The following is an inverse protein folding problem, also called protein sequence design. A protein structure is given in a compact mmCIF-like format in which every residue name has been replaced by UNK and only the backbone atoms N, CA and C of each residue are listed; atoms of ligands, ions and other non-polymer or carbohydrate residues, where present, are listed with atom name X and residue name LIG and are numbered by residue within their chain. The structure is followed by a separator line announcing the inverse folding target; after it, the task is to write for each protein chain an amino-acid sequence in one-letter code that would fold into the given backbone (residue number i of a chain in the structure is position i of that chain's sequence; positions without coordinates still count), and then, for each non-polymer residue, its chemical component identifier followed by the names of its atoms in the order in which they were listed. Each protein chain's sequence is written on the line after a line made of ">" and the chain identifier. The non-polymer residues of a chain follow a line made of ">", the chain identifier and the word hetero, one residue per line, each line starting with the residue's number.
data_IF_554926952658
#
_entry.id   IF_554926952658
#
_cell.length_a   1.000
_cell.length_b   1.000
_cell.length_c   1.000
_cell.angle_alpha   90.00
_cell.angle_beta   90.00
_cell.angle_gamma   90.00
#
_symmetry.space_group_name_H-M   'P 1'
#
loop_
_entity.id
_entity.type
_entity.pdbx_description
1 polymer ?
#
# COMPACT_ATOMS: atom_id res chain seq x y z
N UNK A 1 -5.00 -47.58 3.98
CA UNK A 1 -4.05 -46.89 4.65
C UNK A 1 -2.87 -46.38 3.91
N UNK A 2 -2.67 -45.84 2.97
CA UNK A 2 -1.62 -45.67 2.30
C UNK A 2 -2.14 -43.99 1.97
N UNK A 3 -3.49 -43.89 1.25
CA UNK A 3 -4.24 -42.50 1.20
C UNK A 3 -4.24 -41.43 2.56
N UNK A 4 -4.28 -42.60 3.48
CA UNK A 4 -4.64 -41.96 4.71
C UNK A 4 -3.82 -41.23 5.55
N UNK A 5 -2.41 -41.72 5.02
CA UNK A 5 -1.38 -41.11 5.75
C UNK A 5 -0.72 -40.00 4.74
N UNK A 6 -0.86 -40.05 3.09
CA UNK A 6 -0.98 -39.06 2.23
C UNK A 6 -1.94 -38.04 2.52
N UNK A 7 -3.35 -37.93 3.00
CA UNK A 7 -4.03 -37.11 3.34
C UNK A 7 -3.32 -36.18 4.81
N UNK A 8 -3.08 -37.35 5.93
CA UNK A 8 -2.49 -36.64 7.18
C UNK A 8 -1.40 -35.99 6.67
N UNK A 9 -1.01 -35.98 5.84
CA UNK A 9 0.64 -35.28 5.74
C UNK A 9 0.63 -33.76 4.88
N UNK A 10 -0.54 -33.94 4.07
CA UNK A 10 -1.00 -33.11 3.44
C UNK A 10 -1.76 -31.83 4.21
N UNK A 11 -2.66 -32.78 5.22
CA UNK A 11 -2.87 -31.79 6.10
C UNK A 11 -1.72 -30.68 6.83
N UNK A 12 -1.11 -31.54 7.61
CA UNK A 12 0.51 -31.42 8.13
C UNK A 12 1.23 -30.23 7.27
N UNK A 13 1.60 -30.20 6.23
CA UNK A 13 2.41 -29.61 5.54
C UNK A 13 1.37 -28.15 4.63
N UNK A 14 -0.34 -28.52 4.87
CA UNK A 14 -1.13 -27.16 4.51
C UNK A 14 -0.67 -26.34 6.23
N UNK A 15 -0.64 -26.86 6.81
CA UNK A 15 -0.66 -26.00 7.91
C UNK A 15 0.54 -25.30 8.49
N UNK A 16 1.80 -25.88 8.09
CA UNK A 16 3.01 -25.25 8.34
C UNK A 16 3.45 -24.34 7.09
N UNK A 17 2.61 -24.66 5.82
CA UNK A 17 3.16 -23.52 5.10
C UNK A 17 2.21 -22.68 4.97
N UNK A 18 0.88 -22.77 5.52
CA UNK A 18 0.42 -21.67 5.66
C UNK A 18 0.37 -20.81 6.49
N UNK A 19 0.79 -21.46 8.13
CA UNK A 19 1.28 -20.56 9.34
C UNK A 19 2.39 -19.63 8.82
N UNK A 20 3.61 -20.18 8.18
CA UNK A 20 4.66 -19.79 7.78
C UNK A 20 4.33 -18.60 6.37
N UNK A 21 3.50 -19.30 5.55
CA UNK A 21 3.29 -17.45 4.42
C UNK A 21 2.42 -16.82 4.96
N UNK A 22 1.81 -16.76 6.15
CA UNK A 22 0.66 -15.84 6.76
C UNK A 22 1.66 -15.32 7.22
N UNK A 23 2.70 -15.23 8.02
CA UNK A 23 3.58 -14.59 8.92
C UNK A 23 4.43 -13.87 7.70
N UNK A 24 4.86 -14.46 6.61
CA UNK A 24 5.88 -13.80 5.96
C UNK A 24 5.12 -12.45 4.87
N UNK A 25 3.97 -12.88 4.69
CA UNK A 25 2.96 -11.62 4.35
C UNK A 25 2.16 -10.92 5.47
N UNK A 26 2.46 -11.01 6.31
CA UNK A 26 2.51 -9.87 7.45
C UNK A 26 3.22 -8.88 7.14
N UNK A 27 4.97 -9.77 7.50
CA UNK A 27 5.78 -9.15 7.76
C UNK A 27 6.21 -7.92 6.43
N UNK A 28 5.97 -8.83 5.02
CA UNK A 28 6.46 -8.05 3.75
C UNK A 28 4.86 -6.83 4.18
N UNK A 29 4.01 -7.08 3.87
CA UNK A 29 2.90 -6.18 3.34
C UNK A 29 2.61 -5.03 4.57
N UNK A 30 3.15 -5.43 5.69
CA UNK A 30 2.90 -4.11 6.72
C UNK A 30 3.39 -2.70 6.35
N UNK A 31 4.62 -2.43 5.90
CA UNK A 31 5.63 -1.81 5.68
C UNK A 31 4.77 -0.99 4.01
N UNK A 32 4.62 -2.05 3.19
CA UNK A 32 4.21 -1.72 2.10
C UNK A 32 2.82 -1.04 1.79
N UNK A 33 1.83 -1.12 2.77
CA UNK A 33 0.58 -0.56 2.72
C UNK A 33 1.14 0.83 3.25
N UNK A 34 1.54 0.86 4.19
CA UNK A 34 1.88 2.61 4.74
C UNK A 34 2.57 3.03 3.59
N UNK A 35 3.73 2.96 2.83
CA UNK A 35 4.75 2.98 1.28
C UNK A 35 3.14 3.39 0.76
N UNK A 36 2.26 2.66 0.08
CA UNK A 36 1.37 2.91 -1.01
C UNK A 36 0.40 4.32 -0.22
N UNK A 37 0.25 3.85 0.70
CA UNK A 37 -0.55 5.43 1.43
C UNK A 37 0.28 6.63 1.49
N UNK A 38 1.43 6.87 1.40
CA UNK A 38 2.16 7.77 1.55
C UNK A 38 2.30 7.82 0.25
N UNK A 39 2.45 7.11 -1.24
CA UNK A 39 2.61 7.50 -2.46
C UNK A 39 1.27 8.03 -3.02
N UNK A 40 0.11 7.38 -2.55
CA UNK A 40 -0.95 7.98 -2.99
C UNK A 40 -1.24 9.13 -2.26
N UNK A 41 -1.39 9.80 -1.28
CA UNK A 41 -1.36 10.78 -0.46
C UNK A 41 -0.16 12.31 -1.36
N UNK A 42 0.80 11.81 -1.67
CA UNK A 42 1.81 12.54 -2.58
C UNK A 42 1.05 13.04 -3.82
N UNK A 43 1.05 11.77 -4.72
CA UNK A 43 -0.25 12.09 -5.56
C UNK A 43 -1.31 13.15 -6.20
N UNK A 44 -1.91 12.77 -4.82
CA UNK A 44 -3.02 14.05 -4.12
C UNK A 44 -2.97 15.09 -4.15
N UNK A 45 -1.92 15.42 -3.34
CA UNK A 45 -1.73 16.47 -2.86
C UNK A 45 -0.34 17.33 -3.12
N UNK A 46 0.27 16.61 -4.30
CA UNK A 46 1.35 17.43 -4.76
C UNK A 46 1.27 18.41 -5.85
N UNK A 47 0.26 18.53 -6.26
CA UNK A 47 -0.43 20.21 -6.92
C UNK A 47 0.29 21.47 -6.20
N UNK A 48 -0.15 21.12 -4.50
CA UNK A 48 0.43 22.21 -3.68
C UNK A 48 1.65 22.44 -3.82
N UNK A 49 2.76 21.22 -3.35
CA UNK A 49 4.18 21.16 -3.69
C UNK A 49 5.00 21.73 -4.49
N UNK A 50 4.36 21.08 -5.72
CA UNK A 50 4.64 21.67 -7.53
C UNK A 50 4.56 23.03 -7.38
N UNK A 51 3.77 23.46 -6.59
CA UNK A 51 3.24 24.67 -6.85
C UNK A 51 3.89 25.92 -5.92
N UNK A 52 4.61 25.39 -4.62
CA UNK A 52 5.34 26.12 -3.81
C UNK A 52 6.67 26.11 -4.10
N UNK A 53 7.29 24.99 -4.71
CA UNK A 53 8.25 24.87 -5.15
C UNK A 53 8.91 25.67 -6.50
N UNK A 54 7.44 25.76 -7.28
CA UNK A 54 8.10 27.11 -8.15
C UNK A 54 7.60 28.48 -8.02
N UNK A 55 7.51 28.64 -6.48
CA UNK A 55 6.99 30.43 -6.27
C UNK A 55 5.22 30.42 -6.30
N UNK A 56 4.82 29.41 -7.20
CA UNK A 56 3.13 30.08 -7.83
C UNK A 56 2.55 30.13 -6.63
N UNK A 57 2.56 29.41 -5.49
CA UNK A 57 1.81 29.06 -4.29
C UNK A 57 2.26 29.97 -3.12
N UNK A 58 1.59 29.93 -2.27
CA UNK A 58 2.08 30.92 -0.70
C UNK A 58 0.84 30.65 0.58
N UNK A 59 1.39 29.55 0.86
CA UNK A 59 0.93 28.67 1.92
C UNK A 59 0.41 29.60 3.60
N UNK A 60 -0.61 30.00 4.25
CA UNK A 60 -0.77 29.86 5.68
C UNK A 60 -2.25 29.25 6.51
N UNK A 61 -1.71 28.67 7.29
CA UNK A 61 -2.98 28.10 8.29
C UNK A 61 -2.77 28.97 9.52
N UNK A 62 -4.74 28.34 10.20
CA UNK A 62 -5.15 28.59 11.07
C UNK A 62 -5.56 27.65 12.03
N UNK A 63 -4.36 26.84 12.93
CA UNK A 63 -4.56 25.70 13.56
C UNK A 63 -5.12 25.87 15.14
N UNK A 64 -6.46 24.94 15.30
CA UNK A 64 -7.53 24.99 16.40
C UNK A 64 -7.33 23.49 17.44
N UNK A 65 -7.00 22.89 17.28
CA UNK A 65 -6.24 21.45 17.79
C UNK A 65 -7.38 20.58 17.12
N UNK A 66 -8.74 21.18 17.35
CA UNK A 66 -9.84 20.20 16.48
C UNK A 66 -9.58 20.15 14.73
N UNK A 67 -8.87 21.27 14.17
CA UNK A 67 -8.43 21.00 13.00
C UNK A 67 -8.18 22.44 12.25
N UNK A 68 -7.69 21.98 11.19
CA UNK A 68 -6.91 23.22 10.58
C UNK A 68 -7.99 23.93 9.17
N UNK A 69 -7.69 25.19 8.94
CA UNK A 69 -7.62 25.72 7.82
C UNK A 69 -6.89 26.72 7.35
N UNK A 70 -6.31 26.02 5.94
CA UNK A 70 -5.34 26.35 5.26
C UNK A 70 -5.68 26.73 3.54
N UNK A 71 -5.01 28.16 4.00
CA UNK A 71 -5.14 28.88 2.91
C UNK A 71 -3.78 29.27 1.59
N UNK A 72 -4.01 28.98 0.46
CA UNK A 72 -3.62 29.48 -0.62
C UNK A 72 -3.38 30.08 -1.77
N UNK A 73 -2.85 31.02 -1.59
CA UNK A 73 -2.80 31.73 -2.66
C UNK A 73 -1.88 31.43 -4.46
N UNK A 74 -2.85 31.28 -5.51
CA UNK A 74 -2.31 30.63 -6.21
C UNK A 74 -1.75 31.83 -7.32
N UNK A 75 -1.60 31.57 -8.36
CA UNK A 75 -1.01 32.70 -9.87
C UNK A 75 -1.97 31.97 -10.53
N UNK A 76 -2.28 33.04 -11.43
CA UNK A 76 -2.92 32.79 -12.43
C UNK A 76 -2.83 31.85 -13.38
N UNK A 77 -1.74 31.54 -13.60
CA UNK A 77 -0.82 30.72 -14.83
C UNK A 77 -1.11 29.30 -13.67
N UNK A 78 -0.88 29.48 -12.56
CA UNK A 78 -1.08 27.58 -11.71
C UNK A 78 -3.04 27.61 -11.33
N UNK A 79 -3.56 28.07 -11.98
CA UNK A 79 -5.19 27.41 -11.63
C UNK A 79 -6.12 26.33 -12.28
N UNK A 80 -5.03 25.91 -13.38
CA UNK A 80 -5.47 25.16 -14.16
C UNK A 80 -5.04 23.59 -13.60
N UNK A 81 -3.97 24.03 -13.16
CA UNK A 81 -3.51 22.74 -12.76
C UNK A 81 -3.90 22.37 -10.77
N UNK A 82 -4.76 23.07 -10.61
CA UNK A 82 -5.67 22.98 -9.42
C UNK A 82 -6.99 21.88 -9.45
N UNK A 83 -6.73 20.64 -9.17
CA UNK A 83 -7.82 19.65 -9.17
C UNK A 83 -9.33 20.21 -8.74
N UNK A 84 -9.80 21.00 -9.51
CA UNK A 84 -11.74 21.37 -9.16
C UNK A 84 -12.82 19.99 -9.44
N UNK A 85 -13.68 20.15 -8.28
CA UNK A 85 -14.69 19.19 -9.15
C UNK A 85 -15.43 19.87 -10.57
N UNK A 86 -16.04 19.06 -11.70
CA UNK A 86 -16.40 19.41 -12.39
C UNK A 86 -15.37 20.04 -13.26
N UNK A 87 -16.21 20.67 -14.46
CA UNK A 87 -15.50 21.46 -15.49
C UNK A 87 -15.48 23.26 -15.29
N UNK A 88 -15.96 23.55 -14.06
CA UNK A 88 -15.34 24.90 -13.58
C UNK A 88 -14.73 26.03 -13.50
N UNK A 89 -13.50 26.99 -13.77
CA UNK A 89 -12.89 27.33 -13.44
C UNK A 89 -12.49 28.04 -12.36
N UNK A 90 -11.27 28.82 -11.69
CA UNK A 90 -11.46 29.30 -10.68
C UNK A 90 -11.44 30.34 -11.06
N UNK A 91 -12.46 31.70 -10.27
CA UNK A 91 -12.47 32.92 -10.69
C UNK A 91 -12.20 33.85 -9.50
N UNK A 92 -12.33 33.24 -8.19
CA UNK A 92 -12.68 33.95 -7.26
C UNK A 92 -11.51 33.42 -6.24
N UNK A 93 -12.44 32.05 -5.61
CA UNK A 93 -11.75 30.85 -4.49
C UNK A 93 -12.20 29.68 -5.37
N UNK A 94 -11.82 28.81 -4.99
CA UNK A 94 -11.52 27.25 -4.54
C UNK A 94 -11.65 26.51 -3.25
N UNK A 95 -12.42 25.89 -2.79
CA UNK A 95 -12.74 25.34 -1.58
C UNK A 95 -13.37 23.49 -1.40
N UNK A 96 -12.00 23.32 -0.50
CA UNK A 96 -12.12 21.80 -0.54
C UNK A 96 -12.40 21.55 0.82
N UNK A 97 -13.41 20.92 1.66
CA UNK A 97 -13.76 20.52 3.15
C UNK A 97 -13.83 19.11 2.85
N UNK A 98 -12.85 19.08 3.98
CA UNK A 98 -12.86 17.53 4.67
C UNK A 98 -14.04 16.95 5.09
N UNK A 99 -14.16 16.10 5.54
CA UNK A 99 -15.61 15.13 6.01
C UNK A 99 -15.70 15.70 7.74
N UNK A 100 -14.78 15.84 8.16
CA UNK A 100 -14.90 15.45 9.57
C UNK A 100 -14.08 17.00 10.43
N UNK A 101 -14.31 17.87 9.03
CA UNK A 101 -14.07 19.30 9.51
C UNK A 101 -14.77 20.16 10.88
N UNK A 102 -14.13 21.17 10.97
CA UNK A 102 -14.85 21.61 12.42
C UNK A 102 -15.25 22.62 11.73
N UNK A 103 -16.99 22.52 12.47
CA UNK A 103 -18.14 23.27 11.89
C UNK A 103 -17.84 24.74 12.16
N UNK A 104 -17.11 25.61 12.29
CA UNK A 104 -16.28 26.62 12.87
C UNK A 104 -15.60 27.41 11.30
N UNK A 105 -14.83 26.06 10.84
CA UNK A 105 -14.26 26.09 9.72
C UNK A 105 -14.93 25.93 8.70
N UNK A 106 -15.97 25.49 8.14
CA UNK A 106 -16.87 25.04 7.57
C UNK A 106 -17.78 26.45 6.92
N UNK A 107 -18.38 26.82 8.13
CA UNK A 107 -18.66 27.98 7.94
C UNK A 107 -18.19 29.01 7.30
N UNK A 108 -17.26 29.47 8.23
CA UNK A 108 -16.20 30.64 7.42
C UNK A 108 -15.67 30.30 5.81
N UNK A 109 -15.45 29.37 5.58
CA UNK A 109 -15.62 29.09 4.11
C UNK A 109 -16.29 29.29 3.62
N UNK A 110 -17.85 28.59 3.20
CA UNK A 110 -18.89 28.91 2.96
C UNK A 110 -18.88 30.66 3.08
N UNK A 111 -18.90 31.36 4.01
CA UNK A 111 -19.32 32.57 3.95
C UNK A 111 -18.12 33.96 2.84
N UNK A 112 -17.32 32.80 2.31
CA UNK A 112 -16.24 33.42 1.10
C UNK A 112 -17.08 32.95 0.12
N UNK A 113 -18.04 32.31 -0.09
CA UNK A 113 -19.06 32.25 -1.41
C UNK A 113 -17.82 31.83 -2.73
N UNK A 114 -17.23 30.99 -2.31
CA UNK A 114 -16.11 30.77 -3.48
C UNK A 114 -17.05 29.69 -4.68
N UNK A 115 -16.81 30.08 -5.74
CA UNK A 115 -17.71 29.71 -7.07
C UNK A 115 -17.05 28.53 -7.65
N UNK A 116 -16.11 27.61 -6.95
CA UNK A 116 -15.85 26.56 -7.38
C UNK A 116 -15.56 25.34 -6.50
N UNK A 117 -15.79 24.48 -6.17
CA UNK A 117 -14.78 23.59 -5.20
C UNK A 117 -13.60 22.53 -5.66
N UNK A 118 -13.02 22.34 -4.97
CA UNK A 118 -11.87 21.13 -5.05
C UNK A 118 -12.48 19.82 -4.99
N UNK A 119 -11.99 18.99 -5.67
CA UNK A 119 -11.90 17.08 -5.77
C UNK A 119 -11.73 17.17 -4.11
N UNK A 120 -12.98 16.14 -3.70
CA UNK A 120 -12.85 15.53 -2.85
C UNK A 120 -11.45 15.10 -2.15
N UNK A 121 -11.18 14.32 -3.31
CA UNK A 121 -9.61 13.73 -3.11
C UNK A 121 -9.04 14.72 -3.05
N UNK A 122 -8.68 15.96 -3.30
CA UNK A 122 -7.34 16.88 -2.71
C UNK A 122 -7.57 17.38 -2.08
N UNK A 123 -8.17 17.07 -0.74
CA UNK A 123 -8.53 17.79 0.68
C UNK A 123 -7.08 17.25 1.23
N UNK A 124 -6.33 18.28 2.37
CA UNK A 124 -5.33 17.35 3.02
C UNK A 124 -5.36 16.05 3.90
N UNK A 125 -6.71 16.58 4.51
CA UNK A 125 -7.12 15.51 5.67
C UNK A 125 -8.75 15.98 5.54
N UNK A 126 -9.12 14.90 5.96
CA UNK A 126 -10.55 14.92 6.54
C UNK A 126 -10.87 16.21 7.64
N UNK A 127 -10.08 16.51 8.70
CA UNK A 127 -10.17 17.56 9.35
C UNK A 127 -9.88 19.38 8.76
N UNK A 128 -9.33 19.31 7.09
CA UNK A 128 -8.81 20.29 7.27
C UNK A 128 -9.91 21.07 6.01
N UNK A 129 -9.91 22.58 6.07
CA UNK A 129 -10.55 22.99 5.09
C UNK A 129 -10.13 23.83 4.03
N UNK A 130 -9.44 23.77 2.90
CA UNK A 130 -8.23 23.88 2.16
C UNK A 130 -8.91 25.17 1.15
N UNK A 131 -8.51 26.38 1.13
CA UNK A 131 -9.07 27.53 0.58
C UNK A 131 -8.21 27.82 -0.38
N UNK A 132 -8.10 27.83 -1.72
CA UNK A 132 -7.39 28.66 -2.69
C UNK A 132 -8.08 29.57 -3.36
N UNK A 133 -7.35 31.06 -3.19
CA UNK A 133 -7.59 32.26 -3.61
C UNK A 133 -6.63 32.21 -4.75
N UNK A 134 -7.18 33.05 -5.81
CA UNK A 134 -7.01 33.84 -7.07
C UNK A 134 -5.48 35.15 -6.05
N UNK A 135 -4.18 34.85 -6.86
CA UNK A 135 -3.44 35.95 -6.39
C UNK A 135 -3.78 37.06 -7.32
N UNK A 136 -3.63 38.19 -7.17
CA UNK A 136 -4.03 39.72 -7.69
C UNK A 136 -2.97 39.76 -8.28
N UNK A 137 -2.42 40.17 -9.30
CA UNK A 137 -1.25 40.66 -10.46
C UNK A 137 -0.50 41.50 -9.39
N UNK A 138 -0.82 41.58 -8.43
CA UNK A 138 0.53 41.99 -7.56
C UNK A 138 1.52 41.45 -6.91
N UNK A 139 2.43 41.90 -7.95
CA UNK A 139 4.09 42.01 -7.17
C UNK A 139 4.67 40.45 -7.17
N UNK A 140 5.33 40.06 -8.15
CA UNK A 140 6.31 38.89 -8.33
C UNK A 140 8.01 40.16 -8.10
N UNK A 141 7.70 40.62 -6.96
CA UNK A 141 8.81 41.94 -6.80
C UNK A 141 9.36 41.59 -5.27
N UNK A 142 9.03 40.37 -4.58
CA UNK A 142 9.85 40.27 -3.59
C UNK A 142 10.05 38.77 -3.29
N UNK A 143 11.00 37.98 -3.95
CA UNK A 143 12.12 37.52 -3.25
C UNK A 143 13.33 36.82 -3.60
N UNK A 144 14.56 37.00 -3.43
CA UNK A 144 15.74 35.88 -3.31
C UNK A 144 15.25 34.85 -2.13
N UNK A 145 15.16 34.11 -2.72
CA UNK A 145 15.81 32.53 -2.27
C UNK A 145 15.96 31.08 -2.81
N UNK A 146 16.84 30.45 -2.88
CA UNK A 146 16.97 28.95 -3.58
C UNK A 146 15.63 28.39 -3.85
N UNK A 147 16.01 27.84 -4.85
CA UNK A 147 15.05 26.60 -5.39
C UNK A 147 15.17 25.42 -4.36
N UNK A 148 14.32 25.54 -3.44
CA UNK A 148 14.32 24.23 -3.14
C UNK A 148 13.92 23.11 -3.60
N UNK A 149 14.88 21.86 -4.14
CA UNK A 149 14.07 20.70 -5.28
C UNK A 149 13.21 20.40 -4.23
N UNK A 150 12.15 19.89 -4.51
CA UNK A 150 11.08 18.86 -4.58
C UNK A 150 11.58 17.86 -3.80
N UNK A 151 10.95 17.75 -2.54
CA UNK A 151 10.97 16.41 -1.63
C UNK A 151 10.01 15.81 -1.72
N UNK A 152 9.81 14.54 -2.20
CA UNK A 152 8.39 13.48 -2.07
C UNK A 152 8.54 13.18 -0.85
N UNK A 153 7.88 13.12 -0.31
CA UNK A 153 7.46 12.59 1.26
C UNK A 153 8.13 11.12 1.24
N UNK A 154 8.40 10.11 0.13
CA UNK A 154 9.14 9.22 0.17
C UNK A 154 10.43 9.57 -0.14
N UNK A 155 11.18 10.58 1.20
CA UNK A 155 12.58 11.06 0.85
C UNK A 155 13.60 9.39 1.36
N UNK A 156 14.65 10.07 1.13
CA UNK A 156 16.06 9.14 1.51
C UNK A 156 16.06 8.60 2.58
N UNK A 157 15.50 9.47 3.49
CA UNK A 157 15.10 8.42 4.65
C UNK A 157 13.98 7.40 4.43
N UNK A 158 12.56 7.58 3.96
CA UNK A 158 11.82 6.71 4.00
C UNK A 158 12.55 5.29 2.83
N UNK A 159 12.90 5.03 2.06
CA UNK A 159 14.01 4.70 1.48
C UNK A 159 14.84 3.43 2.06
N UNK A 160 15.68 4.37 2.93
CA UNK A 160 16.71 3.85 3.53
C UNK A 160 15.96 2.98 4.73
N UNK A 161 15.00 3.35 5.19
CA UNK A 161 14.26 2.73 6.36
C UNK A 161 13.49 1.22 5.65
N UNK A 162 12.80 1.31 4.51
CA UNK A 162 12.65 0.09 3.33
C UNK A 162 13.95 -0.35 3.62
N UNK A 163 15.00 0.34 3.05
CA UNK A 163 16.04 -0.79 2.66
C UNK A 163 16.51 -1.83 3.85
N UNK A 164 16.88 -1.06 4.83
CA UNK A 164 17.06 -1.56 6.30
C UNK A 164 16.39 -2.62 6.70
N UNK A 165 14.99 -2.78 6.58
CA UNK A 165 14.23 -3.76 6.71
C UNK A 165 13.95 -4.87 5.76
N UNK A 166 13.70 -4.18 4.37
CA UNK A 166 14.24 -5.47 3.64
C UNK A 166 15.17 -6.16 4.01
N UNK A 167 16.63 -5.36 4.33
CA UNK A 167 17.89 -6.60 4.77
C UNK A 167 17.61 -7.31 5.89
N UNK A 168 16.98 -6.44 7.11
CA UNK A 168 17.47 -6.83 8.64
C UNK A 168 16.05 -7.96 8.29
N UNK A 169 14.93 -8.31 8.32
CA UNK A 169 13.90 -8.84 8.56
C UNK A 169 12.81 -9.25 7.52
N UNK A 170 13.00 -8.82 6.89
CA UNK A 170 12.14 -9.75 5.06
C UNK A 170 13.19 -10.98 4.53
N UNK A 171 14.56 -10.54 4.63
CA UNK A 171 15.68 -11.51 3.97
C UNK A 171 15.38 -13.39 5.08
N UNK A 172 15.78 -12.92 6.22
CA UNK A 172 15.97 -13.85 7.11
C UNK A 172 14.36 -14.57 7.40
N UNK A 173 13.46 -14.12 7.29
CA UNK A 173 12.02 -14.72 7.29
C UNK A 173 12.21 -15.20 6.00
N UNK A 174 12.28 -14.92 4.57
CA UNK A 174 11.88 -15.96 3.16
C UNK A 174 13.42 -17.01 3.67
N UNK A 175 14.15 -16.67 4.08
CA UNK A 175 15.13 -18.14 4.23
C UNK A 175 14.86 -19.07 5.07
N UNK A 176 14.24 -18.33 6.39
CA UNK A 176 13.53 -19.25 7.54
C UNK A 176 11.97 -20.61 6.67
N UNK A 177 11.31 -19.11 5.81
CA UNK A 177 10.51 -20.30 5.03
C UNK A 177 10.90 -21.29 4.27
N UNK A 178 12.04 -20.75 3.33
CA UNK A 178 12.67 -21.52 3.07
C UNK A 178 13.23 -22.75 3.59
N UNK A 179 13.84 -22.51 4.59
CA UNK A 179 14.57 -23.71 5.33
C UNK A 179 13.38 -24.95 5.64
N UNK A 180 11.86 -24.28 6.28
CA UNK A 180 11.30 -25.58 7.04
C UNK A 180 10.11 -25.53 5.68
N UNK A 181 9.77 -25.08 4.28
CA UNK A 181 9.63 -25.94 3.13
C UNK A 181 10.66 -27.56 2.54
N UNK A 182 11.88 -27.31 3.18
CA UNK A 182 12.50 -28.33 2.92
C UNK A 182 12.83 -29.51 3.41
N UNK A 183 11.91 -29.73 4.70
CA UNK A 183 11.64 -30.73 5.93
C UNK A 183 10.35 -32.05 5.04
N UNK A 184 9.67 -30.85 4.42
CA UNK A 184 9.08 -31.42 3.43
C UNK A 184 9.51 -32.36 2.36
N UNK A 185 10.42 -32.03 1.58
CA UNK A 185 10.75 -32.75 0.67
C UNK A 185 11.32 -34.14 0.91
N UNK A 186 12.25 -34.61 1.33
CA UNK A 186 12.85 -35.77 1.74
C UNK A 186 11.14 -36.79 2.03
N UNK A 187 10.46 -36.45 2.58
CA UNK A 187 9.43 -37.40 3.08
C UNK A 187 8.44 -37.26 1.91
N UNK A 188 8.66 -36.43 0.74
CA UNK A 188 7.63 -36.44 -0.62
C UNK A 188 8.43 -36.94 -1.42
N UNK A 189 9.62 -36.83 -1.37
CA UNK A 189 10.85 -37.90 -2.23
C UNK A 189 10.44 -39.52 -2.08
N UNK A 190 10.20 -39.82 -1.04
CA UNK A 190 10.16 -41.33 -0.89
C UNK A 190 8.36 -41.88 -1.40
N UNK A 191 7.70 -40.99 -0.80
CA UNK A 191 6.42 -40.94 -1.65
C UNK A 191 6.00 -40.75 -3.36
N UNK A 192 6.51 -40.03 -3.45
CA UNK A 192 7.04 -40.06 -5.16
C UNK A 192 7.58 -41.22 -5.85
N UNK A 193 8.69 -42.14 -5.44
CA UNK A 193 8.84 -43.13 -5.60
C UNK A 193 8.07 -44.21 -5.25
N UNK A 194 7.19 -44.02 -4.57
CA UNK A 194 6.75 -45.57 -4.23
C UNK A 194 5.03 -45.35 -5.18
N UNK A 195 4.43 -44.42 -4.85
CA UNK A 195 3.43 -43.70 -6.10
C UNK A 195 3.88 -43.95 -7.87
N UNK A 196 5.07 -43.87 -7.97
CA UNK A 196 5.82 -43.83 -9.61
C UNK A 196 6.01 -45.57 -9.46
N UNK A 197 6.50 -46.50 -8.34
CA UNK A 197 6.06 -47.92 -8.79
C UNK A 197 4.76 -48.76 -9.13
N UNK A 198 3.77 -47.76 -8.55
CA UNK A 198 2.51 -48.15 -8.57
C UNK A 198 2.02 -47.60 -10.08
N UNK A 199 2.30 -46.84 -10.79
CA UNK A 199 1.88 -46.91 -11.93
C UNK A 199 1.35 -45.46 -11.98
N UNK A 200 1.57 -44.72 -10.91
CA UNK A 200 0.70 -43.29 -11.36
C UNK A 200 1.34 -42.00 -12.12
N UNK A 201 0.77 -41.79 -13.00
CA UNK A 201 1.22 -40.85 -14.06
C UNK A 201 1.90 -39.46 -13.56
N UNK A 202 2.62 -39.41 -13.97
CA UNK A 202 3.35 -37.99 -13.31
C UNK A 202 2.49 -36.91 -12.92
N UNK A 203 1.78 -36.65 -13.90
CA UNK A 203 0.55 -35.46 -14.07
C UNK A 203 -0.10 -35.61 -13.00
N UNK A 204 -0.79 -36.88 -12.29
CA UNK A 204 -1.58 -37.11 -11.21
C UNK A 204 -0.41 -36.98 -10.13
N UNK A 205 0.81 -37.30 -10.07
CA UNK A 205 1.61 -36.98 -8.95
C UNK A 205 1.88 -36.15 -8.47
N UNK A 206 2.25 -35.04 -9.61
CA UNK A 206 2.45 -33.75 -9.39
C UNK A 206 1.46 -33.12 -8.53
N UNK A 207 0.46 -33.11 -8.99
CA UNK A 207 -1.26 -32.54 -8.25
C UNK A 207 -0.84 -32.77 -7.02
N UNK A 208 -1.12 -33.88 -6.49
CA UNK A 208 -1.16 -35.15 -5.42
C UNK A 208 -0.31 -34.20 -4.52
N UNK A 209 1.38 -34.38 -4.93
CA UNK A 209 2.64 -33.96 -4.44
C UNK A 209 2.05 -32.02 -3.55
N UNK A 210 1.96 -31.45 -4.81
CA UNK A 210 2.08 -30.26 -4.23
C UNK A 210 0.72 -29.70 -3.41
N UNK A 211 -0.62 -30.69 -3.69
CA UNK A 211 -1.82 -29.95 -3.16
C UNK A 211 -2.05 -29.53 -1.71
N UNK A 212 -1.13 -30.59 -0.75
CA UNK A 212 -1.43 -29.73 0.72
C UNK A 212 -0.69 -27.99 0.71
N UNK A 213 1.48 -28.12 -0.10
CA UNK A 213 1.56 -26.78 0.10
C UNK A 213 0.69 -25.74 -0.49
N UNK A 214 -0.27 -25.64 -1.61
CA UNK A 214 -1.00 -25.29 -2.51
C UNK A 214 -2.11 -24.53 -1.72
N UNK A 215 -2.64 -25.79 -0.79
CA UNK A 215 -3.93 -25.83 -0.16
C UNK A 215 -3.50 -24.24 1.52
N UNK A 216 -2.54 -24.72 1.75
CA UNK A 216 -1.82 -23.94 2.97
C UNK A 216 -1.70 -22.63 2.13
N UNK A 217 -0.55 -22.43 1.09
CA UNK A 217 -0.52 -21.16 0.11
C UNK A 217 -1.63 -20.23 0.28
N UNK A 218 -3.17 -20.54 -0.56
CA UNK A 218 -4.10 -19.92 -0.64
C UNK A 218 -4.81 -20.25 0.68
N UNK A 219 -5.28 -20.65 1.27
CA UNK A 219 -5.93 -20.62 2.88
C UNK A 219 -5.06 -19.19 3.32
N UNK A 220 -3.79 -19.24 3.20
CA UNK A 220 -2.83 -18.39 3.91
C UNK A 220 -3.20 -17.19 3.75
N UNK A 221 -3.07 -16.98 2.23
CA UNK A 221 -3.18 -15.40 1.51
C UNK A 221 -4.92 -15.03 1.55
N UNK A 222 -6.11 -15.64 1.59
CA UNK A 222 -7.22 -15.53 1.76
C UNK A 222 -7.33 -14.70 3.32
N UNK A 223 -6.71 -15.76 4.53
CA UNK A 223 -6.95 -15.34 5.82
C UNK A 223 -5.97 -14.22 5.93
N UNK A 224 -5.27 -13.62 5.14
CA UNK A 224 -4.48 -12.52 5.37
C UNK A 224 -5.27 -11.37 5.00
N UNK A 225 -5.91 -11.15 4.52
CA UNK A 225 -6.91 -10.32 4.46
C UNK A 225 -7.57 -9.25 5.08
N UNK A 226 -8.03 -10.01 6.30
CA UNK A 226 -8.97 -10.02 7.32
C UNK A 226 -7.98 -8.76 8.05
N UNK A 227 -6.91 -9.72 8.37
CA UNK A 227 -5.69 -8.54 9.67
C UNK A 227 -5.23 -7.37 8.70
N UNK A 228 -5.07 -7.42 7.26
CA UNK A 228 -4.64 -6.64 6.18
C UNK A 228 -5.42 -4.97 6.51
N UNK A 229 -6.47 -5.08 6.44
CA UNK A 229 -8.19 -4.62 6.13
C UNK A 229 -7.77 -3.86 7.47
N UNK A 230 -7.76 -4.77 8.89
CA UNK A 230 -7.74 -3.92 9.87
C UNK A 230 -6.69 -3.65 10.07
N UNK A 231 -5.71 -3.37 9.52
CA UNK A 231 -4.17 -2.62 9.85
C UNK A 231 -3.84 -1.27 8.57
N UNK A 232 -4.75 -1.71 7.51
CA UNK A 232 -5.24 -0.21 6.76
C UNK A 232 -5.44 1.08 7.45
N UNK A 233 -6.93 0.30 7.77
CA UNK A 233 -8.41 1.36 8.81
C UNK A 233 -7.54 1.92 9.80
N UNK A 234 -6.52 0.69 10.61
CA UNK A 234 -5.76 1.51 12.19
C UNK A 234 -4.83 2.74 11.43
N UNK A 235 -3.96 2.76 10.18
CA UNK A 235 -3.43 3.45 9.38
C UNK A 235 -3.89 5.05 9.09
N UNK A 236 -5.30 5.06 8.84
CA UNK A 236 -6.27 5.87 8.49
C UNK A 236 -5.77 6.90 9.68
N UNK A 237 -5.57 6.20 10.82
CA UNK A 237 -5.56 7.53 11.90
C UNK A 237 -4.12 7.85 12.64
N UNK A 238 -3.13 7.16 11.82
CA UNK A 238 -1.24 7.54 12.02
C UNK A 238 -1.46 9.19 11.52
N UNK A 239 -0.62 10.03 12.06
CA UNK A 239 -0.56 11.49 11.68
C UNK A 239 1.01 11.71 11.23
N UNK A 240 1.26 11.66 9.63
CA UNK A 240 2.45 11.56 8.90
C UNK A 240 2.98 13.24 8.80
N UNK A 241 4.11 13.51 9.63
CA UNK A 241 4.47 15.03 8.92
C UNK A 241 3.08 15.83 8.93
N UNK A 242 2.58 15.82 9.94
CA UNK A 242 1.38 16.62 10.47
C UNK A 242 -0.01 16.59 10.06
N UNK A 243 -0.05 15.63 8.59
CA UNK A 243 -0.83 15.41 8.25
C UNK A 243 -1.67 13.84 8.39
N UNK A 244 -2.94 13.30 8.45
CA UNK A 244 -3.52 12.18 8.57
C UNK A 244 -3.47 11.45 6.90
N UNK A 245 -3.83 10.35 6.69
CA UNK A 245 -4.38 9.66 6.10
C UNK A 245 -6.34 9.27 5.29
N UNK A 246 -6.22 9.84 4.23
CA UNK A 246 -8.04 9.79 4.07
C UNK A 246 -8.36 8.45 3.71
N UNK A 247 -9.27 8.12 4.03
CA UNK A 247 -10.03 6.64 3.62
C UNK A 247 -9.86 5.83 2.42
N UNK A 248 -10.00 6.56 1.30
CA UNK A 248 -9.02 6.37 -0.05
C UNK A 248 -7.58 5.43 -0.42
N UNK A 249 -6.59 6.69 0.52
CA UNK A 249 -5.25 6.31 0.95
C UNK A 249 -5.08 4.86 2.14
N UNK A 250 -6.22 4.63 2.49
CA UNK A 250 -6.35 3.32 3.30
C UNK A 250 -6.03 2.08 2.23
N UNK A 251 -7.64 2.37 0.72
CA UNK A 251 -8.05 1.72 0.21
C UNK A 251 -7.29 1.45 -0.62
N UNK A 252 -6.27 2.06 -1.25
CA UNK A 252 -5.18 2.00 -1.90
C UNK A 252 -4.31 1.16 -1.68
N UNK A 253 -3.73 1.19 -0.46
CA UNK A 253 -2.89 0.68 0.66
C UNK A 253 -3.37 -0.62 0.43
N UNK A 254 -4.23 -1.00 0.81
CA UNK A 254 -4.83 -2.13 1.17
C UNK A 254 -5.00 -2.89 -0.28
N UNK A 255 -5.73 -2.44 -1.18
CA UNK A 255 -5.71 -3.34 -2.36
C UNK A 255 -4.14 -3.51 -3.36
N UNK A 256 -3.52 -2.14 -3.39
CA UNK A 256 -2.08 -2.80 -3.69
C UNK A 256 -1.38 -3.80 -2.64
N UNK A 257 -1.35 -4.19 -1.47
CA UNK A 257 -1.48 -5.33 -0.67
C UNK A 257 -1.70 -6.49 -0.97
N UNK A 258 -3.16 -6.23 -1.11
CA UNK A 258 -3.56 -7.60 -1.92
C UNK A 258 -3.18 -8.29 -2.81
N UNK A 259 -2.88 -7.15 -4.43
CA UNK A 259 -2.50 -7.61 -5.99
C UNK A 259 -0.92 -8.14 -5.12
N UNK A 260 0.14 -7.47 -4.07
CA UNK A 260 1.08 -7.76 -4.00
C UNK A 260 1.27 -9.38 -3.03
N UNK A 261 0.20 -9.71 -2.30
CA UNK A 261 0.18 -10.72 -1.64
C UNK A 261 -0.16 -11.47 -2.68
N UNK A 262 -1.22 -11.36 -3.70
CA UNK A 262 -1.04 -12.34 -4.54
C UNK A 262 -0.09 -12.97 -5.78
N UNK A 263 0.74 -12.29 -5.76
CA UNK A 263 2.05 -11.91 -6.38
C UNK A 263 2.90 -12.97 -5.52
N UNK A 264 3.33 -12.46 -4.54
CA UNK A 264 4.24 -13.46 -3.70
C UNK A 264 3.99 -15.24 -3.56
N UNK A 265 2.60 -14.73 -3.46
CA UNK A 265 1.88 -16.35 -3.03
C UNK A 265 1.82 -17.20 -4.25
N UNK A 266 1.76 -16.80 -5.08
CA UNK A 266 1.79 -17.05 -6.62
C UNK A 266 3.49 -17.60 -7.27
N UNK A 267 4.37 -16.84 -6.95
CA UNK A 267 5.78 -16.91 -7.07
C UNK A 267 5.75 -18.20 -6.15
N UNK A 268 5.93 -18.27 -4.73
CA UNK A 268 6.08 -18.98 -3.92
C UNK A 268 6.00 -20.66 -4.29
N UNK A 269 4.33 -20.52 -5.17
CA UNK A 269 3.44 -21.84 -5.92
C UNK A 269 4.52 -22.57 -6.66
N UNK A 270 4.99 -21.56 -7.80
CA UNK A 270 5.70 -21.91 -8.60
C UNK A 270 6.93 -22.61 -8.19
N UNK A 271 7.48 -22.11 -7.64
CA UNK A 271 9.05 -22.27 -7.19
C UNK A 271 8.80 -23.38 -6.10
N UNK A 272 7.91 -24.10 -5.31
CA UNK A 272 7.52 -25.28 -5.06
C UNK A 272 7.26 -26.34 -6.11
N UNK A 273 6.03 -25.84 -6.55
CA UNK A 273 6.21 -26.80 -7.98
C UNK A 273 7.24 -27.24 -9.09
N UNK A 274 8.23 -26.14 -9.33
CA UNK A 274 9.39 -26.63 -9.96
C UNK A 274 10.41 -27.13 -9.05
N UNK A 275 10.56 -26.69 -7.96
CA UNK A 275 11.49 -27.85 -6.08
C UNK A 275 10.35 -29.31 -6.78
N UNK A 276 9.56 -29.73 -6.71
CA UNK A 276 8.81 -30.95 -6.40
C UNK A 276 8.56 -31.52 -8.20
N UNK A 277 9.02 -31.04 -8.82
CA UNK A 277 8.99 -31.14 -10.57
C UNK A 277 10.30 -31.98 -10.86
N UNK A 278 11.52 -31.39 -9.99
CA UNK A 278 13.33 -31.98 -10.44
C UNK A 278 13.04 -33.27 -8.96
N UNK A 279 12.66 -33.22 -8.08
CA UNK A 279 12.60 -34.51 -7.82
C UNK A 279 12.14 -35.42 -8.40
N UNK A 280 10.94 -35.80 -9.01
CA UNK A 280 10.52 -37.39 -9.52
C UNK A 280 11.05 -37.11 -10.90
N UNK A 281 11.79 -35.34 -11.97
CA UNK A 281 12.81 -36.07 -13.16
C UNK A 281 14.02 -36.90 -12.27
N UNK A 282 14.49 -36.71 -11.28
CA UNK A 282 15.70 -37.25 -10.30
C UNK A 282 15.34 -38.45 -10.08
N UNK A 283 14.05 -39.50 -10.45
CA UNK A 283 13.84 -40.41 -9.92
C UNK A 283 13.33 -41.00 -11.30
N UNK A 284 13.06 -41.17 -12.24
CA UNK A 284 12.74 -41.63 -13.12
C UNK A 284 14.37 -41.91 -14.20
#
# INVERSE_FOLDING_TARGET
>A
MILVNIAKRNLSEAFVTGFFNLGSLAVILLPLIGVLMLWNSDERVGWRESAEAQEKLSNWSINSGDGVIEFSLASPGYLKEIPVQGDGEIVNCAVGIGRDAPERFVRYAESLRCNVTLKDSSVTDDKTVNIVFVADDLDSQNKNTTTEEYRSSIDATVIYLLLVYLIVIIVPCLICFWNISKIFDMKWKSTAQTLLVRGVPNRKLMALLCAGAWAGLIISCIVSFVPLYFVSRALENVVWEGTRFLPQDSLVGYFGALIIAGFITLTVAVVIYLRRMRYVAEIL
#
